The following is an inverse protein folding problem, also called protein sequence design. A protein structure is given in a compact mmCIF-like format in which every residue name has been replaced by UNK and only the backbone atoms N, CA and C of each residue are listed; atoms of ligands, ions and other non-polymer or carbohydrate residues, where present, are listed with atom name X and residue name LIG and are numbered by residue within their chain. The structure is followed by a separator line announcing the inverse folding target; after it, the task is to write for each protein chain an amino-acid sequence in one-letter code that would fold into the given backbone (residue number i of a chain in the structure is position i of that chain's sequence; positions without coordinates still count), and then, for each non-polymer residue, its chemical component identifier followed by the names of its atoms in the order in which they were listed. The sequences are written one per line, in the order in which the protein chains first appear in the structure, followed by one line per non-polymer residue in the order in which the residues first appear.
data_IF_695807163729
#
_entry.id   IF_695807163729
#
_cell.length_a   1.000
_cell.length_b   1.000
_cell.length_c   1.000
_cell.angle_alpha   90.00
_cell.angle_beta   90.00
_cell.angle_gamma   90.00
#
_symmetry.space_group_name_H-M   'P 1'
#
loop_
_entity.id
_entity.type
_entity.pdbx_description
1 polymer ?
#
# COMPACT_ATOMS: atom_id res chain seq x y z
N UNK A 1 1.91 18.25 -11.52
CA UNK A 1 1.04 17.95 -11.21
C UNK A 1 -0.05 17.69 -12.57
N UNK A 2 -0.01 18.32 -13.75
CA UNK A 2 -0.95 18.01 -15.14
C UNK A 2 -0.78 16.70 -15.82
N UNK A 3 0.47 16.34 -15.12
CA UNK A 3 0.78 15.14 -15.88
C UNK A 3 0.64 13.91 -14.55
N UNK A 4 1.15 14.37 -13.57
CA UNK A 4 0.90 13.40 -12.33
C UNK A 4 -0.72 13.20 -12.17
N UNK A 5 -1.56 13.89 -12.24
CA UNK A 5 -2.93 13.20 -11.50
C UNK A 5 -3.31 12.41 -12.61
N UNK A 6 -3.77 13.26 -13.97
CA UNK A 6 -4.42 12.07 -14.44
C UNK A 6 -3.45 10.28 -14.59
N UNK A 7 -2.03 10.29 -14.78
CA UNK A 7 -1.81 9.12 -14.41
C UNK A 7 -1.85 8.22 -13.18
N UNK A 8 -2.00 9.01 -11.88
CA UNK A 8 -2.30 8.13 -11.05
C UNK A 8 -3.78 7.98 -11.24
N UNK A 9 -4.81 8.69 -11.81
CA UNK A 9 -6.17 8.15 -11.89
C UNK A 9 -6.33 7.18 -12.12
N UNK A 10 -6.16 7.39 -13.54
CA UNK A 10 -5.09 5.19 -14.50
C UNK A 10 -4.71 5.11 -13.50
N UNK A 11 -4.23 4.69 -12.67
CA UNK A 11 -3.36 3.73 -11.98
C UNK A 11 -4.38 3.06 -10.75
N UNK A 12 -4.75 4.14 -10.40
CA UNK A 12 -5.93 3.33 -9.01
C UNK A 12 -7.25 2.95 -10.08
N UNK A 13 -7.89 3.27 -11.07
CA UNK A 13 -8.95 2.82 -11.89
C UNK A 13 -8.56 1.72 -12.97
N UNK A 14 -7.22 1.54 -12.53
CA UNK A 14 -7.04 -0.36 -13.40
C UNK A 14 -6.64 -0.80 -11.90
N UNK A 15 -6.16 -0.50 -10.89
CA UNK A 15 -6.11 -0.99 -9.31
C UNK A 15 -7.18 -1.94 -8.74
N UNK A 16 -8.58 -0.73 -9.31
CA UNK A 16 -9.85 -1.04 -9.09
C UNK A 16 -10.31 -2.15 -9.85
N UNK A 17 -10.50 -2.00 -10.93
CA UNK A 17 -10.84 -3.01 -12.05
C UNK A 17 -10.14 -4.33 -11.74
N UNK A 18 -9.05 -4.67 -10.58
CA UNK A 18 -8.11 -5.60 -10.71
C UNK A 18 -8.18 -6.09 -9.38
N UNK A 19 -8.96 -5.55 -8.85
CA UNK A 19 -10.02 -6.26 -7.08
C UNK A 19 -10.62 -7.49 -7.20
N UNK A 20 -11.11 -7.75 -8.55
CA UNK A 20 -11.76 -9.51 -8.81
C UNK A 20 -10.66 -10.65 -8.79
N UNK A 21 -9.53 -9.85 -9.48
CA UNK A 21 -8.36 -10.98 -10.02
C UNK A 21 -7.22 -10.99 -8.36
N UNK A 22 -7.15 -9.73 -8.02
CA UNK A 22 -6.38 -9.93 -6.84
C UNK A 22 -7.40 -10.56 -5.62
N UNK A 23 -8.78 -10.76 -5.41
CA UNK A 23 -9.15 -11.34 -4.58
C UNK A 23 -9.09 -12.99 -4.78
N UNK A 24 -9.37 -13.38 -6.41
CA UNK A 24 -9.13 -14.43 -6.74
C UNK A 24 -7.96 -15.00 -6.39
N UNK A 25 -6.74 -14.57 -6.41
CA UNK A 25 -5.31 -14.41 -6.18
C UNK A 25 -4.81 -14.95 -4.64
N UNK A 26 -5.52 -14.05 -3.99
CA UNK A 26 -5.68 -14.11 -2.24
C UNK A 26 -6.19 -16.07 -1.71
N UNK A 27 -6.84 -16.52 -2.29
CA UNK A 27 -7.34 -18.14 -2.32
C UNK A 27 -6.28 -18.93 -2.71
N UNK A 28 -4.75 -18.81 -3.85
CA UNK A 28 -4.32 -19.67 -4.22
C UNK A 28 -4.22 -19.46 -6.05
N UNK A 29 -3.09 -19.86 -6.38
CA UNK A 29 -2.83 -19.41 -7.96
C UNK A 29 -3.89 -20.93 -8.58
N UNK A 30 -3.75 -22.20 -8.32
CA UNK A 30 -4.38 -23.56 -8.13
C UNK A 30 -5.96 -22.98 -8.68
N UNK A 31 -6.63 -22.42 -7.47
CA UNK A 31 -7.85 -21.55 -7.66
C UNK A 31 -8.34 -20.61 -8.37
N UNK A 32 -7.50 -19.76 -8.34
CA UNK A 32 -7.86 -19.01 -9.49
C UNK A 32 -7.56 -19.42 -10.88
N UNK A 33 -7.14 -20.54 -11.52
CA UNK A 33 -6.88 -21.02 -12.44
C UNK A 33 -8.11 -21.82 -12.90
N UNK A 34 -8.98 -22.47 -11.59
CA UNK A 34 -9.66 -23.13 -11.87
C UNK A 34 -10.92 -22.73 -11.99
N UNK A 35 -11.17 -21.12 -11.57
CA UNK A 35 -12.29 -20.08 -11.59
C UNK A 35 -12.30 -19.42 -13.25
N UNK A 36 -10.79 -19.70 -14.41
CA UNK A 36 -10.74 -19.83 -15.34
C UNK A 36 -9.77 -17.80 -15.52
N UNK A 37 -9.42 -17.81 -14.27
CA UNK A 37 -8.16 -16.68 -14.31
C UNK A 37 -6.84 -17.11 -14.83
N UNK A 38 -7.12 -16.30 -15.66
CA UNK A 38 -5.21 -16.12 -16.69
C UNK A 38 -4.54 -15.52 -15.24
N UNK A 39 -4.13 -16.64 -14.43
CA UNK A 39 -2.67 -15.63 -13.74
C UNK A 39 -2.01 -15.19 -13.89
N UNK A 40 -1.24 -15.67 -15.22
CA UNK A 40 -0.46 -14.37 -16.03
C UNK A 40 -0.61 -13.02 -16.44
N UNK A 41 -1.70 -13.00 -17.10
CA UNK A 41 -2.10 -12.09 -17.62
C UNK A 41 -2.32 -11.10 -16.31
N UNK A 42 -3.76 -11.71 -15.51
CA UNK A 42 -3.89 -10.74 -14.40
C UNK A 42 -2.26 -10.86 -13.29
N UNK A 43 -1.27 -10.86 -13.39
CA UNK A 43 -0.02 -10.92 -12.58
C UNK A 43 0.49 -10.03 -13.22
N UNK A 44 0.82 -9.72 -14.60
CA UNK A 44 1.15 -8.41 -15.24
C UNK A 44 0.42 -7.53 -15.05
N UNK A 45 -0.88 -7.24 -15.33
CA UNK A 45 -1.80 -6.24 -14.99
C UNK A 45 -1.54 -5.44 -13.35
N UNK A 46 -1.75 -6.41 -12.73
CA UNK A 46 -1.25 -5.98 -11.32
C UNK A 46 0.56 -5.22 -11.35
N UNK A 47 1.21 -6.02 -11.90
CA UNK A 47 2.37 -5.55 -11.89
C UNK A 47 2.63 -4.17 -12.61
N UNK A 48 1.76 -4.28 -13.62
CA UNK A 48 2.11 -2.56 -14.08
C UNK A 48 1.73 -1.63 -13.56
N UNK A 49 0.34 -1.73 -12.95
CA UNK A 49 -0.53 -1.08 -12.32
C UNK A 49 0.52 -0.62 -11.10
N UNK A 50 1.12 -1.17 -10.70
CA UNK A 50 1.46 -0.91 -9.28
C UNK A 50 2.68 -0.48 -9.57
N UNK A 51 3.63 -1.02 -10.33
CA UNK A 51 4.61 0.12 -11.19
C UNK A 51 4.58 1.61 -12.01
N UNK A 52 3.21 1.62 -12.28
CA UNK A 52 2.99 3.05 -12.98
C UNK A 52 2.83 3.78 -11.73
N UNK A 53 1.78 3.01 -10.78
CA UNK A 53 1.78 3.92 -9.44
C UNK A 53 2.91 4.45 -8.18
N UNK A 54 3.69 3.19 -8.03
CA UNK A 54 4.88 3.89 -7.24
C UNK A 54 5.98 4.47 -7.78
N UNK A 55 6.17 4.70 -9.49
CA UNK A 55 6.86 5.27 -10.64
C UNK A 55 6.79 6.44 -10.48
N UNK A 56 5.37 7.07 -10.85
CA UNK A 56 4.63 8.36 -11.16
C UNK A 56 5.13 8.88 -9.24
N UNK A 57 4.68 8.31 -8.66
CA UNK A 57 5.04 9.43 -7.14
C UNK A 57 6.11 8.85 -6.73
N UNK A 58 7.06 8.26 -7.12
CA UNK A 58 8.76 8.15 -6.86
C UNK A 58 9.06 9.31 -7.74
N UNK A 59 8.70 9.53 -8.86
CA UNK A 59 9.02 10.50 -9.66
C UNK A 59 9.02 12.05 -9.54
N UNK A 60 8.03 12.14 -9.01
CA UNK A 60 7.69 13.78 -8.47
C UNK A 60 7.43 13.69 -7.04
N UNK A 61 7.31 13.06 -5.96
CA UNK A 61 7.70 13.06 -4.42
C UNK A 61 9.29 12.81 -4.34
N UNK A 62 9.62 11.63 -4.80
CA UNK A 62 11.01 11.37 -4.18
C UNK A 62 10.18 10.28 -3.15
N UNK A 63 11.20 9.07 -3.00
CA UNK A 63 11.17 7.74 -2.53
C UNK A 63 10.46 7.35 -1.23
N UNK A 64 9.47 7.34 -1.08
CA UNK A 64 8.56 7.34 0.26
C UNK A 64 8.34 6.09 0.44
N UNK A 65 9.54 5.85 1.86
CA UNK A 65 9.67 4.59 2.61
C UNK A 65 8.59 4.46 3.13
N UNK A 66 8.22 2.95 4.06
CA UNK A 66 7.26 2.59 4.90
C UNK A 66 5.79 2.53 4.62
N UNK A 67 5.71 4.16 4.14
CA UNK A 67 3.92 4.06 4.27
C UNK A 67 2.84 2.83 3.53
N UNK A 68 4.12 2.57 2.21
CA UNK A 68 3.53 1.26 1.71
C UNK A 68 3.47 0.05 1.68
N UNK A 69 3.74 -0.38 3.28
CA UNK A 69 4.11 -1.48 3.74
C UNK A 69 3.04 -0.97 5.10
N UNK A 70 2.94 0.13 5.67
CA UNK A 70 2.61 0.13 6.88
C UNK A 70 1.04 0.67 7.00
N UNK A 71 0.33 1.33 5.94
CA UNK A 71 -0.68 1.17 5.58
C UNK A 71 -1.79 0.28 5.21
N UNK A 72 -1.75 -0.48 4.54
CA UNK A 72 -2.19 -1.86 4.11
C UNK A 72 -2.17 -2.92 5.53
N UNK A 73 -0.97 -2.35 5.83
CA UNK A 73 -1.14 -3.66 7.10
C UNK A 73 -2.31 -2.94 7.87
N UNK A 74 -2.14 -1.50 8.41
CA UNK A 74 -2.76 -1.18 9.31
C UNK A 74 -5.07 -1.23 9.06
N UNK A 75 -5.04 -0.59 7.99
CA UNK A 75 -6.14 -1.36 6.93
C UNK A 75 -6.66 -2.73 7.60
N UNK A 76 -5.70 -3.93 6.96
CA UNK A 76 -6.44 -5.07 7.54
C UNK A 76 -6.63 -4.98 8.67
N UNK A 77 -5.65 -4.61 9.83
CA UNK A 77 -5.92 -4.87 11.22
C UNK A 77 -7.13 -4.56 11.64
N UNK A 78 -7.06 -3.43 11.17
CA UNK A 78 -9.02 -2.04 11.72
C UNK A 78 -10.22 -2.85 10.96
N UNK A 79 -9.87 -3.18 9.56
CA UNK A 79 -11.11 -3.33 8.94
C UNK A 79 -11.31 -5.40 9.27
N UNK A 80 -10.79 -6.07 9.93
CA UNK A 80 -10.24 -7.10 10.03
C UNK A 80 -10.60 -8.09 8.29
N UNK A 81 -10.37 -7.47 7.44
CA UNK A 81 -10.75 -8.06 6.38
C UNK A 81 -9.99 -8.10 4.93
N UNK A 82 -9.80 -9.04 4.25
CA UNK A 82 -8.68 -8.93 3.01
C UNK A 82 -9.11 -9.29 1.88
N UNK A 83 -10.33 -8.47 1.46
CA UNK A 83 -11.60 -8.31 0.50
C UNK A 83 -10.82 -7.00 0.10
N UNK A 84 -10.32 -6.95 -1.30
CA UNK A 84 -9.72 -5.70 -1.91
C UNK A 84 -11.16 -4.51 -2.39
N UNK A 85 -11.73 -4.99 -2.02
CA UNK A 85 -12.68 -4.43 -2.48
C UNK A 85 -13.00 -3.41 -1.68
N UNK A 86 -13.37 -3.84 -0.41
CA UNK A 86 -12.67 -2.61 0.92
C UNK A 86 -11.59 -2.06 0.95
N UNK A 87 -10.54 -2.80 1.06
CA UNK A 87 -9.21 -2.22 1.43
C UNK A 87 -8.47 -1.27 0.53
N UNK A 88 -8.63 -1.41 -0.93
CA UNK A 88 -8.26 -0.33 -1.86
C UNK A 88 -9.13 0.98 -1.51
N UNK A 89 -10.02 1.50 -1.62
CA UNK A 89 -10.50 2.57 -0.65
C UNK A 89 -9.94 3.00 0.37
N UNK A 90 -9.86 1.93 1.34
CA UNK A 90 -9.62 2.31 2.45
C UNK A 90 -8.41 2.45 3.03
N UNK A 91 -7.01 2.40 1.91
CA UNK A 91 -5.73 2.11 1.72
C UNK A 91 -5.98 3.21 1.23
N UNK A 92 -6.49 3.74 0.03
CA UNK A 92 -6.26 5.15 -0.19
C UNK A 92 -6.88 6.25 0.58
N UNK A 93 -7.76 6.20 1.22
CA UNK A 93 -7.89 7.41 2.05
C UNK A 93 -7.08 7.50 3.49
N UNK A 94 -7.11 6.17 3.76
CA UNK A 94 -5.76 6.15 5.18
C UNK A 94 -4.67 6.26 5.04
N UNK A 95 -3.96 6.16 3.97
CA UNK A 95 -2.67 6.84 2.80
C UNK A 95 -2.47 8.17 2.60
N UNK A 96 -3.85 8.75 2.48
CA UNK A 96 -3.66 9.90 2.01
C UNK A 96 -3.68 10.81 3.25
N UNK A 97 -4.51 10.31 4.47
CA UNK A 97 -4.33 11.36 5.72
C UNK A 97 -2.59 11.01 6.49
N UNK A 98 -2.09 10.18 6.20
CA UNK A 98 -0.71 9.10 6.73
C UNK A 98 -0.02 10.99 6.09
N UNK A 99 -0.14 10.93 4.49
CA UNK A 99 0.67 11.21 3.58
C UNK A 99 0.58 12.88 4.35
N UNK A 100 -0.23 13.24 4.31
CA UNK A 100 -0.71 15.00 4.93
C UNK A 100 -0.34 15.41 5.86
N UNK A 101 -0.11 13.83 7.19
CA UNK A 101 0.16 14.40 8.78
C UNK A 101 1.42 14.16 8.47
N UNK A 102 2.67 13.58 7.79
CA UNK A 102 3.57 13.06 7.67
C UNK A 102 4.75 14.69 6.77
N UNK A 103 3.80 15.38 6.46
CA UNK A 103 3.61 16.05 5.15
C UNK A 103 4.08 17.77 6.01
N UNK A 104 3.00 17.67 7.47
CA UNK A 104 2.59 18.42 7.90
C UNK A 104 3.70 18.35 9.19
N UNK A 105 3.69 17.37 9.69
CA UNK A 105 5.03 17.32 10.87
C UNK A 105 6.60 17.32 9.69
N UNK A 106 6.81 17.14 8.79
CA UNK A 106 8.13 17.71 7.81
C UNK A 106 8.07 19.14 7.86
N UNK A 107 6.80 19.84 8.09
CA UNK A 107 6.92 21.36 7.25
C UNK A 107 6.82 22.23 9.34
N UNK A 108 7.32 21.45 9.97
CA UNK A 108 6.72 22.07 11.59
C UNK A 108 7.28 23.94 11.23
N UNK A 109 6.39 24.60 11.80
CA UNK A 109 6.45 26.26 11.76
C UNK A 109 7.41 26.37 12.95
N UNK A 110 8.65 26.99 12.36
CA UNK A 110 9.39 27.47 13.30
C UNK A 110 11.31 26.96 13.03
N UNK A 111 11.42 26.16 12.30
CA UNK A 111 12.49 25.31 11.79
C UNK A 111 12.89 26.25 10.60
N UNK A 112 14.08 26.72 10.21
CA UNK A 112 14.63 27.05 8.52
C UNK A 112 14.52 25.55 7.36
N UNK A 113 14.50 24.50 8.40
CA UNK A 113 14.77 23.21 7.72
C UNK A 113 13.45 22.58 7.45
N UNK A 114 13.29 22.49 6.51
CA UNK A 114 11.89 21.44 5.45
C UNK A 114 12.86 20.00 5.94
N UNK A 115 12.35 19.03 6.36
CA UNK A 115 12.81 17.84 6.74
C UNK A 115 12.51 17.47 5.55
N UNK A 116 13.40 16.00 4.94
CA UNK A 116 12.77 15.15 3.83
C UNK A 116 11.67 14.66 4.53
N UNK A 117 10.57 13.97 3.78
CA UNK A 117 9.30 13.35 4.17
C UNK A 117 9.30 11.96 4.40
N UNK A 118 10.52 11.57 3.86
CA UNK A 118 10.93 10.57 4.25
C UNK A 118 11.48 9.83 5.41
N UNK A 119 12.35 11.19 6.11
CA UNK A 119 12.80 10.78 7.11
C UNK A 119 11.66 10.87 8.44
N UNK A 120 10.60 11.69 8.10
CA UNK A 120 9.36 12.01 9.16
C UNK A 120 8.87 9.87 8.80
N UNK A 121 8.39 9.38 7.81
CA UNK A 121 7.81 8.69 7.23
C UNK A 121 9.39 7.28 7.64
N UNK A 122 9.52 7.65 7.83
CA UNK A 122 10.69 6.33 8.39
C UNK A 122 11.07 6.29 9.80
N UNK A 123 11.24 7.19 10.71
CA UNK A 123 10.84 7.84 11.85
C UNK A 123 9.67 6.88 12.34
N UNK A 124 8.54 7.13 11.85
CA UNK A 124 7.34 6.47 12.95
C UNK A 124 7.00 4.99 12.01
N UNK A 125 7.34 4.86 10.76
CA UNK A 125 7.13 4.00 9.98
C UNK A 125 8.20 2.62 10.26
N UNK A 126 9.22 2.64 10.68
CA UNK A 126 9.95 1.57 11.14
C UNK A 126 9.95 1.27 12.08
N UNK A 127 9.72 1.80 13.35
CA UNK A 127 9.19 0.47 14.91
C UNK A 127 7.67 0.43 14.48
N UNK A 128 7.00 0.85 13.44
CA UNK A 128 5.42 0.19 13.33
C UNK A 128 5.69 -1.08 12.58
N UNK A 129 6.33 -0.58 11.36
CA UNK A 129 6.90 -2.68 10.76
C UNK A 129 7.59 -3.47 11.59
N UNK A 130 8.60 -3.26 12.75
CA UNK A 130 8.55 -4.14 13.62
C UNK A 130 8.00 -4.73 14.73
N UNK A 131 7.24 -3.36 14.68
CA UNK A 131 5.68 -3.82 16.15
C UNK A 131 4.94 -5.18 15.54
N UNK A 132 4.61 -4.91 13.97
CA UNK A 132 3.86 -5.49 13.17
C UNK A 132 4.18 -7.41 13.17
N UNK A 133 5.64 -6.95 12.50
CA UNK A 133 6.42 -8.58 12.38
C UNK A 133 6.54 -9.15 13.58
N UNK A 134 6.98 -8.46 14.77
CA UNK A 134 7.28 -8.95 16.37
C UNK A 134 5.72 -9.87 16.64
N UNK A 135 5.13 -9.05 16.17
CA UNK A 135 3.34 -9.46 16.75
C UNK A 135 2.76 -10.57 15.60
N UNK A 136 3.43 -10.52 14.30
CA UNK A 136 3.04 -12.05 13.39
C UNK A 136 3.77 -12.78 13.51
N UNK A 137 4.87 -13.06 14.35
CA UNK A 137 5.77 -13.94 14.87
C UNK A 137 5.02 -14.79 16.12
N UNK A 138 4.38 -13.86 17.03
CA UNK A 138 3.76 -14.96 17.90
C UNK A 138 2.70 -15.11 17.70
N UNK A 139 1.69 -14.91 16.54
CA UNK A 139 0.74 -15.55 16.24
C UNK A 139 1.01 -17.01 15.47
N UNK A 140 2.33 -17.19 15.16
CA UNK A 140 2.96 -18.30 14.29
C UNK A 140 2.97 -19.83 15.13
N UNK A 141 3.64 -19.06 15.95
CA UNK A 141 4.12 -20.07 16.91
C UNK A 141 2.74 -21.05 17.99
N UNK A 142 1.76 -20.88 17.85
CA UNK A 142 0.67 -21.41 17.91
C UNK A 142 -0.29 -23.05 17.56
N UNK A 143 0.94 -23.19 16.68
CA UNK A 143 0.34 -24.34 15.52
C UNK A 143 1.77 -25.27 15.38
N UNK A 144 2.43 -25.57 16.53
CA UNK A 144 3.39 -26.87 16.55
C UNK A 144 3.17 -27.61 17.95
N UNK A 145 2.09 -27.93 18.23
CA UNK A 145 1.75 -29.13 19.40
C UNK A 145 1.11 -30.06 17.85
#
# INVERSE_FOLDING_TARGET
LRVMAPVILVGLGVAVLLTKPLNALLLGEDYARSMGLNVKQARFFILLSASLLAGTVTAFCGPIGFIGVAVPHLCRNLLRSADHKVLIPAVILVGAIAALVADAIAQLPGSQYVLPINVVTSLFGAPFVIWVLIRQRRGATSFTV
#
